data_IF_417634338507
#
_entry.id   IF_417634338507
#
_cell.length_a   1.000
_cell.length_b   1.000
_cell.length_c   1.000
_cell.angle_alpha   90.00
_cell.angle_beta   90.00
_cell.angle_gamma   90.00
#
_symmetry.space_group_name_H-M   'P 1'
#
loop_
_entity.id
_entity.type
_entity.pdbx_description
1 polymer ?
#
# COMPACT_ATOMS: atom_id res chain seq x y z
N UNK A 1 -11.70 -17.79 -11.21
CA UNK A 1 -10.73 -17.76 -9.89
C UNK A 1 -9.45 -16.97 -9.45
N UNK A 2 -9.19 -15.80 -9.23
CA UNK A 2 -8.23 -14.58 -9.30
C UNK A 2 -7.18 -15.32 -8.86
N UNK A 3 -6.43 -15.02 -9.75
CA UNK A 3 -4.76 -15.03 -9.62
C UNK A 3 -3.92 -14.28 -8.79
N UNK A 4 -3.35 -14.91 -8.02
CA UNK A 4 -3.09 -14.15 -6.81
C UNK A 4 -0.73 -14.05 -6.79
N UNK A 5 -0.61 -13.34 -6.79
CA UNK A 5 1.16 -13.40 -7.35
C UNK A 5 1.65 -12.79 -5.92
N UNK A 6 3.09 -13.12 -5.48
CA UNK A 6 4.23 -13.19 -4.30
C UNK A 6 4.86 -12.05 -4.81
N UNK A 7 4.72 -10.71 -3.95
CA UNK A 7 5.13 -9.20 -4.34
C UNK A 7 6.67 -9.28 -4.36
N UNK A 8 7.61 -10.74 -3.20
CA UNK A 8 8.75 -10.87 -3.60
C UNK A 8 9.26 -10.58 -5.04
N UNK A 9 8.38 -11.46 -5.67
CA UNK A 9 8.78 -11.74 -7.45
C UNK A 9 8.89 -10.75 -7.81
N UNK A 10 7.93 -9.51 -7.83
CA UNK A 10 8.23 -8.19 -8.38
C UNK A 10 9.10 -7.65 -8.29
N UNK A 11 9.53 -7.17 -6.54
CA UNK A 11 10.64 -7.11 -6.00
C UNK A 11 11.81 -7.33 -6.43
N UNK A 12 12.03 -8.42 -7.00
CA UNK A 12 13.21 -8.91 -7.76
C UNK A 12 13.12 -9.20 -9.19
N UNK A 13 12.49 -8.91 -9.68
CA UNK A 13 12.12 -9.11 -10.78
C UNK A 13 12.09 -10.59 -11.71
N UNK A 14 11.72 -11.59 -10.75
CA UNK A 14 11.45 -12.65 -11.21
C UNK A 14 11.13 -13.86 -10.28
N UNK A 15 11.14 -14.79 -11.25
CA UNK A 15 10.78 -15.91 -9.98
C UNK A 15 11.86 -16.93 -9.32
N UNK A 16 12.29 -17.48 -8.37
CA UNK A 16 13.76 -18.03 -7.44
C UNK A 16 13.35 -19.55 -8.46
N UNK A 17 12.30 -20.27 -8.88
CA UNK A 17 11.84 -21.22 -9.40
C UNK A 17 11.60 -21.22 -10.59
N UNK A 18 12.19 -20.78 -11.26
CA UNK A 18 11.84 -20.55 -12.96
C UNK A 18 10.24 -20.59 -13.22
N UNK A 19 9.26 -20.60 -13.00
CA UNK A 19 7.88 -19.88 -12.74
C UNK A 19 7.66 -18.40 -13.06
N UNK A 20 6.41 -18.53 -13.89
CA UNK A 20 6.33 -17.16 -14.84
C UNK A 20 6.37 -15.47 -14.08
N UNK A 21 6.83 -15.09 -14.13
CA UNK A 21 7.36 -13.95 -13.69
C UNK A 21 6.44 -12.93 -13.57
N UNK A 22 5.76 -12.45 -12.27
CA UNK A 22 4.50 -11.56 -11.36
C UNK A 22 4.83 -10.14 -12.27
N UNK A 23 5.76 -9.61 -12.53
CA UNK A 23 5.63 -8.67 -13.60
C UNK A 23 5.30 -8.67 -14.82
N UNK A 24 5.63 -9.86 -15.38
CA UNK A 24 4.90 -10.19 -16.93
C UNK A 24 3.40 -10.12 -17.02
N UNK A 25 3.07 -11.25 -15.83
CA UNK A 25 1.51 -10.68 -15.55
C UNK A 25 0.87 -9.76 -15.15
N UNK A 26 1.43 -9.28 -13.89
CA UNK A 26 0.72 -7.81 -13.99
C UNK A 26 0.86 -6.78 -15.68
N UNK A 27 1.76 -6.76 -16.38
CA UNK A 27 2.03 -6.09 -17.45
C UNK A 27 1.01 -6.28 -18.70
N UNK A 28 0.18 -7.70 -18.03
CA UNK A 28 -0.61 -8.26 -19.31
C UNK A 28 -2.06 -8.57 -19.06
N UNK A 29 -2.17 -7.78 -17.14
CA UNK A 29 -3.22 -7.74 -16.32
C UNK A 29 -3.92 -9.13 -16.33
N UNK A 30 -3.17 -10.33 -15.67
CA UNK A 30 -3.39 -11.61 -15.85
C UNK A 30 -3.21 -11.87 -14.10
N UNK A 31 -2.91 -10.66 -13.23
CA UNK A 31 -2.90 -10.76 -11.65
C UNK A 31 -3.75 -9.97 -11.17
N UNK A 32 -4.48 -10.12 -10.41
CA UNK A 32 -5.39 -9.92 -9.36
C UNK A 32 -5.38 -8.97 -8.60
N UNK A 33 -4.30 -9.63 -7.63
CA UNK A 33 -3.64 -8.62 -7.01
C UNK A 33 -2.35 -9.65 -6.14
N UNK A 34 -1.78 -8.44 -5.21
CA UNK A 34 -0.02 -9.15 -4.80
C UNK A 34 -0.53 -9.33 -2.88
N UNK A 35 0.33 -10.61 -2.99
CA UNK A 35 0.52 -10.86 -1.64
C UNK A 35 1.53 -10.88 -1.22
N UNK A 36 1.92 -10.54 -0.11
CA UNK A 36 3.40 -10.78 0.97
C UNK A 36 4.07 -11.72 0.92
N UNK A 37 3.37 -12.85 0.43
CA UNK A 37 3.79 -14.39 1.28
C UNK A 37 4.87 -14.48 2.26
N UNK A 38 6.48 -14.02 2.64
CA UNK A 38 7.35 -14.45 3.97
C UNK A 38 7.80 -12.84 4.22
N UNK A 39 7.65 -11.95 3.09
CA UNK A 39 8.19 -9.97 3.40
C UNK A 39 7.41 -9.06 3.64
N UNK A 40 6.24 -9.07 4.12
CA UNK A 40 5.29 -7.94 4.32
C UNK A 40 5.91 -6.41 3.87
N UNK A 41 7.13 -5.99 4.18
CA UNK A 41 7.53 -4.54 3.60
C UNK A 41 7.28 -4.66 1.82
N UNK A 42 7.17 -5.69 1.17
CA UNK A 42 7.55 -6.00 -0.12
C UNK A 42 6.21 -5.36 -1.03
N UNK A 43 5.29 -5.35 -0.33
CA UNK A 43 3.95 -4.83 -0.81
C UNK A 43 3.89 -3.56 -1.68
N UNK A 44 4.14 -2.67 -0.62
CA UNK A 44 4.56 -1.43 -1.04
C UNK A 44 5.92 -1.01 -1.86
N UNK A 45 6.56 -1.90 -1.50
CA UNK A 45 7.99 -2.22 -2.72
C UNK A 45 7.73 -2.33 -3.97
N UNK A 46 6.61 -3.58 -4.24
CA UNK A 46 6.04 -4.04 -5.30
C UNK A 46 5.21 -3.21 -5.93
N UNK A 47 4.47 -2.40 -5.19
CA UNK A 47 3.49 -0.81 -5.96
C UNK A 47 4.66 -0.42 -6.69
N UNK A 48 5.37 0.21 -5.74
CA UNK A 48 6.58 1.53 -6.70
C UNK A 48 7.32 0.56 -7.82
N UNK A 49 7.80 -0.49 -7.75
CA UNK A 49 8.60 -1.18 -8.75
C UNK A 49 7.61 -0.97 -10.19
N UNK A 50 6.22 -1.35 -10.03
CA UNK A 50 5.20 -1.54 -11.03
C UNK A 50 5.01 -0.11 -11.38
N UNK A 51 5.30 1.43 -10.62
CA UNK A 51 5.42 2.44 -11.19
C UNK A 51 6.29 2.98 -11.80
N UNK A 52 7.81 2.44 -11.64
CA UNK A 52 8.85 2.91 -11.80
C UNK A 52 8.84 2.23 -13.15
N UNK A 53 8.74 0.85 -13.57
CA UNK A 53 8.69 0.10 -15.01
C UNK A 53 7.82 0.95 -15.68
N UNK A 54 6.86 1.50 -15.44
CA UNK A 54 5.86 1.97 -16.19
C UNK A 54 5.02 1.06 -16.72
N UNK A 55 4.65 -0.29 -15.94
CA UNK A 55 4.04 -1.09 -15.69
C UNK A 55 2.40 -0.75 -15.32
N UNK A 56 2.06 0.28 -14.16
CA UNK A 56 0.81 0.76 -13.65
C UNK A 56 1.18 2.55 -13.13
N UNK A 57 -0.41 2.88 -13.43
CA UNK A 57 0.06 4.27 -12.01
C UNK A 57 -0.08 4.02 -10.88
N UNK A 58 0.70 4.58 -10.31
CA UNK A 58 0.10 4.40 -8.40
C UNK A 58 -0.73 4.24 -7.76
N UNK A 59 -1.93 4.76 -8.26
CA UNK A 59 -3.96 4.11 -7.92
C UNK A 59 -3.98 2.99 -7.89
N UNK A 60 -3.19 2.76 -9.67
CA UNK A 60 -3.95 0.85 -10.23
C UNK A 60 -2.57 0.12 -9.34
N UNK A 61 -1.18 0.79 -8.67
CA UNK A 61 -0.58 -0.28 -8.43
C UNK A 61 -0.74 -0.58 -7.05
N UNK A 62 -1.68 0.80 -6.28
CA UNK A 62 -1.84 0.39 -5.21
C UNK A 62 -3.13 -0.31 -4.77
N UNK A 63 -3.93 -0.39 -5.93
CA UNK A 63 -5.03 -1.20 -5.86
C UNK A 63 -4.78 -3.08 -5.60
N UNK A 64 -3.56 -3.38 -6.62
CA UNK A 64 -3.31 -4.80 -6.39
C UNK A 64 -2.56 -5.03 -4.70
N UNK A 65 -2.91 -4.36 -3.91
CA UNK A 65 -2.29 -4.76 -2.36
C UNK A 65 -3.57 -3.95 -1.55
N UNK A 66 -4.17 -3.63 -1.46
CA UNK A 66 -5.68 -3.09 -1.18
C UNK A 66 -6.70 -3.32 -1.51
N UNK A 67 -7.47 -2.68 -2.66
CA UNK A 67 -8.81 -3.29 -3.29
C UNK A 67 -8.96 -4.15 -3.63
N UNK A 68 -8.04 -4.80 -4.63
CA UNK A 68 -8.49 -6.22 -4.98
C UNK A 68 -8.63 -6.90 -3.96
N UNK A 69 -7.21 -7.44 -3.19
CA UNK A 69 -7.65 -8.44 -1.65
C UNK A 69 -8.48 -8.37 -1.03
N UNK A 70 -9.20 -6.75 -0.64
CA UNK A 70 -10.41 -6.83 -0.11
C UNK A 70 -11.29 -7.32 -0.70
N UNK A 71 -11.67 -6.89 -2.02
CA UNK A 71 -12.89 -7.47 -2.80
C UNK A 71 -13.01 -9.11 -3.00
N UNK A 72 -11.68 -9.66 -2.97
CA UNK A 72 -11.37 -11.09 -3.27
C UNK A 72 -11.45 -11.63 -1.90
N UNK A 73 -11.11 -11.40 -0.86
CA UNK A 73 -11.90 -11.81 0.65
C UNK A 73 -13.40 -11.54 0.74
N UNK A 74 -13.94 -10.77 0.24
CA UNK A 74 -15.20 -10.39 0.69
C UNK A 74 -15.77 -9.18 1.38
N UNK A 75 -14.38 -8.39 1.86
CA UNK A 75 -13.87 -7.20 2.79
C UNK A 75 -15.09 -6.03 1.92
N UNK A 76 -16.42 -5.83 2.45
CA UNK A 76 -17.11 -4.60 1.40
C UNK A 76 -16.70 -3.21 2.36
N UNK A 77 -16.89 -3.41 4.06
CA UNK A 77 -15.93 -2.25 4.56
C UNK A 77 -15.23 -1.70 4.28
N UNK A 78 -13.63 -2.21 3.80
CA UNK A 78 -12.47 -1.79 3.44
C UNK A 78 -12.11 -1.85 2.01
N UNK A 79 -10.67 -1.67 1.59
CA UNK A 79 -9.85 -1.53 0.88
C UNK A 79 -9.82 -0.08 0.18
N UNK A 80 -11.18 0.69 0.21
CA UNK A 80 -11.00 1.69 -0.65
C UNK A 80 -11.38 3.20 1.14
N UNK A 81 -11.00 4.54 0.32
CA UNK A 81 -11.39 5.59 1.47
C UNK A 81 -12.83 6.09 0.68
N UNK A 82 -13.56 5.39 1.31
CA UNK A 82 -14.92 5.89 0.88
C UNK A 82 -15.80 6.49 2.19
N UNK A 83 -16.86 7.19 2.28
CA UNK A 83 -17.49 7.25 3.35
C UNK A 83 -18.05 6.52 3.58
N UNK A 84 -18.11 5.73 5.63
CA UNK A 84 -19.09 4.69 5.65
C UNK A 84 -18.46 3.81 5.97
N UNK A 85 -17.31 3.97 4.90
CA UNK A 85 -16.07 2.79 5.10
C UNK A 85 -15.24 2.36 6.30
N UNK A 86 -14.42 1.46 6.81
CA UNK A 86 -13.53 1.51 7.51
C UNK A 86 -12.38 2.28 7.78
N UNK A 87 -11.85 3.36 8.51
CA UNK A 87 -10.96 3.99 8.15
C UNK A 87 -9.62 3.16 8.47
N UNK A 88 -9.02 2.67 7.21
CA UNK A 88 -7.52 1.36 7.55
C UNK A 88 -7.31 2.46 6.14
N UNK A 89 -6.06 3.24 6.52
CA UNK A 89 -5.04 4.27 5.46
C UNK A 89 -3.82 4.09 5.85
N UNK A 90 -2.65 4.25 4.72
CA UNK A 90 -1.43 4.84 4.93
C UNK A 90 -1.17 5.92 4.84
N UNK A 91 0.09 6.88 5.45
CA UNK A 91 0.54 8.22 4.59
C UNK A 91 1.86 7.66 4.25
N UNK A 92 2.51 7.53 2.76
CA UNK A 92 3.22 7.54 2.86
C UNK A 92 3.88 8.80 2.35
N UNK A 93 5.33 8.80 2.37
CA UNK A 93 6.31 10.41 1.81
C UNK A 93 6.05 9.70 0.46
N UNK A 94 5.87 11.03 -0.50
CA UNK A 94 6.45 10.91 -2.08
C UNK A 94 7.70 10.66 -2.51
N UNK A 95 8.41 11.30 -1.34
CA UNK A 95 10.35 11.59 -2.15
C UNK A 95 10.90 10.08 -1.54
N UNK A 96 10.32 9.61 -0.23
CA UNK A 96 11.28 8.61 0.52
C UNK A 96 10.85 7.12 0.31
N UNK A 97 9.32 7.15 -0.39
CA UNK A 97 8.51 5.90 -0.33
C UNK A 97 8.45 5.38 1.06
N UNK A 98 8.74 6.24 1.83
CA UNK A 98 8.51 5.08 3.26
C UNK A 98 6.82 5.58 4.03
N UNK A 99 6.73 4.44 4.25
CA UNK A 99 4.72 4.62 5.02
C UNK A 99 5.40 5.45 6.42
N UNK A 100 4.91 6.73 6.55
CA UNK A 100 4.92 7.84 7.81
C UNK A 100 3.75 7.41 8.71
N UNK A 101 2.43 6.98 8.13
CA UNK A 101 1.45 6.81 9.23
C UNK A 101 1.02 5.63 8.96
N UNK A 102 0.45 5.15 10.05
CA UNK A 102 -0.87 3.62 9.34
C UNK A 102 -2.01 4.01 10.29
N UNK A 103 -2.89 4.45 9.96
CA UNK A 103 -4.42 4.54 10.76
C UNK A 103 -5.16 2.93 10.42
N UNK A 104 -5.52 2.02 11.14
CA UNK A 104 -6.26 0.57 11.40
C UNK A 104 -7.89 0.81 12.12
N UNK A 105 -8.44 0.92 11.85
CA UNK A 105 -10.13 1.04 12.07
C UNK A 105 -10.44 2.67 12.99
N UNK A 106 -9.40 3.67 12.27
CA UNK A 106 -9.56 5.24 12.45
C UNK A 106 -8.48 5.16 13.93
N UNK A 107 -7.92 4.26 14.40
CA UNK A 107 -6.95 4.41 15.26
C UNK A 107 -5.62 4.47 14.81
N UNK A 108 -5.03 5.35 15.09
CA UNK A 108 -3.15 5.50 14.39
C UNK A 108 -2.70 4.66 15.59
N UNK A 109 -1.66 3.77 14.94
CA UNK A 109 -1.04 2.28 14.75
C UNK A 109 0.35 2.37 14.87
N UNK A 110 0.88 3.66 13.59
CA UNK A 110 1.89 3.61 13.73
C UNK A 110 2.26 5.24 12.56
N UNK A 111 3.31 5.38 13.73
CA UNK A 111 4.17 7.01 12.89
C UNK A 111 5.16 7.53 13.60
N UNK A 112 6.00 7.72 12.58
CA UNK A 112 7.04 8.40 11.72
C UNK A 112 7.51 9.28 11.17
N UNK A 113 8.82 9.49 11.06
CA UNK A 113 9.16 10.61 9.50
C UNK A 113 8.69 12.06 9.81
N UNK A 114 8.61 12.66 8.82
CA UNK A 114 8.02 13.87 8.69
C UNK A 114 6.30 13.92 9.13
N UNK A 115 5.62 13.11 8.95
CA UNK A 115 3.92 12.78 9.53
C UNK A 115 4.15 12.92 11.13
N UNK A 116 5.13 12.36 11.64
CA UNK A 116 5.10 12.38 13.06
C UNK A 116 5.78 13.63 13.37
N UNK A 117 6.66 14.32 12.94
CA UNK A 117 7.47 15.68 13.39
C UNK A 117 6.71 16.63 13.32
N UNK A 118 5.66 16.81 12.33
CA UNK A 118 4.30 17.89 12.22
C UNK A 118 2.99 17.36 12.87
N UNK A 119 3.00 16.03 13.53
CA UNK A 119 1.75 15.79 14.51
C UNK A 119 2.22 16.47 15.76
N UNK A 120 3.65 15.74 16.26
CA UNK A 120 3.97 16.20 17.26
C UNK A 120 3.90 18.02 17.47
N UNK A 121 5.02 18.75 16.66
CA UNK A 121 4.82 20.05 16.42
C UNK A 121 3.20 20.74 16.76
N UNK A 122 2.36 20.16 16.13
CA UNK A 122 1.01 20.36 16.28
C UNK A 122 0.48 20.56 17.76
N UNK A 123 1.20 19.07 18.25
CA UNK A 123 0.51 19.13 19.69
C UNK A 123 1.58 20.18 20.72
N UNK A 124 2.92 20.70 20.26
CA UNK A 124 3.41 21.19 21.57
C UNK A 124 3.51 22.41 20.94
N UNK A 125 3.00 22.95 19.83
CA UNK A 125 2.78 24.48 19.27
C UNK A 125 2.35 25.34 20.81
N UNK A 126 2.10 26.67 20.34
CA UNK A 126 1.32 27.34 20.98
C UNK A 126 -0.05 26.91 20.59
N UNK A 127 -0.96 27.17 21.90
CA UNK A 127 -2.72 26.81 21.53
C UNK A 127 -2.83 28.43 21.32
N UNK A 128 -3.36 28.44 19.73
CA UNK A 128 -3.97 29.73 19.28
C UNK A 128 -5.04 29.85 20.53
N UNK A 129 -5.21 31.03 21.79
CA UNK A 129 -6.12 31.62 22.17
C UNK A 129 -7.45 31.50 21.14
N UNK A 130 -8.19 30.53 21.72
CA UNK A 130 -9.90 31.26 21.21
C UNK A 130 -10.65 32.40 21.77
N UNK A 131 -10.12 33.63 21.29
CA UNK A 131 -11.74 34.09 21.04
C UNK A 131 -12.44 34.74 21.14
#
# INVERSE_FOLDING_TARGET
>A
DPVLMGAPNVVRGGSQSGNVSALHLVSRGLCDALVSDYHYPCLAQAAWVLVDRGIRDLPRAWELISKAPAEIMGLADRGTLERGKRADFVVVNETTREIEATVCGGRLSYLAGEAGARLVGAMTGPRLAAE
#
